data_IF_508632253440
#
_entry.id   IF_508632253440
#
_cell.length_a   1.000
_cell.length_b   1.000
_cell.length_c   1.000
_cell.angle_alpha   90.00
_cell.angle_beta   90.00
_cell.angle_gamma   90.00
#
_symmetry.space_group_name_H-M   'P 1'
#
loop_
_entity.id
_entity.type
_entity.pdbx_description
1 polymer ?
#
# COMPACT_ATOMS: atom_id res chain seq x y z
N UNK A 1 24.93 27.61 3.36
CA UNK A 1 25.83 27.37 2.16
C UNK A 1 25.14 26.22 1.76
N UNK A 2 23.85 25.97 1.35
CA UNK A 2 23.07 24.68 0.55
C UNK A 2 23.40 23.35 1.49
N UNK A 3 22.64 23.13 2.53
CA UNK A 3 22.13 21.05 3.12
C UNK A 3 21.82 20.54 1.45
N UNK A 4 23.26 19.77 0.91
CA UNK A 4 22.86 18.60 0.41
C UNK A 4 21.64 18.12 0.27
N UNK A 5 20.60 18.17 -0.43
CA UNK A 5 19.11 17.43 -0.44
C UNK A 5 19.96 16.04 -0.90
N UNK A 6 19.80 15.17 0.85
CA UNK A 6 20.06 13.84 0.81
C UNK A 6 18.53 13.31 0.28
N UNK A 7 18.86 12.04 -0.71
CA UNK A 7 18.46 10.75 -1.14
C UNK A 7 18.98 9.38 -0.34
N UNK A 8 18.30 8.74 0.20
CA UNK A 8 18.96 7.58 0.66
C UNK A 8 17.60 6.30 -0.21
N UNK A 9 17.73 5.94 -1.53
CA UNK A 9 16.87 5.02 -2.43
C UNK A 9 17.08 3.64 -1.36
N UNK A 10 17.83 2.72 -1.05
CA UNK A 10 17.73 2.04 -0.10
C UNK A 10 16.66 1.73 1.06
N UNK A 11 16.99 2.71 1.64
CA UNK A 11 16.10 3.24 2.91
C UNK A 11 14.94 3.44 2.69
N UNK A 12 14.50 4.37 1.35
CA UNK A 12 13.12 4.75 1.17
C UNK A 12 12.29 3.17 0.47
N UNK A 13 13.58 2.25 -0.11
CA UNK A 13 12.65 0.91 -0.28
C UNK A 13 12.35 0.16 1.14
N UNK A 14 13.31 0.33 2.15
CA UNK A 14 12.86 -0.24 3.17
C UNK A 14 11.86 0.43 4.19
N UNK A 15 11.51 1.92 3.84
CA UNK A 15 10.77 2.21 4.42
C UNK A 15 9.17 1.80 4.15
N UNK A 16 9.10 1.63 2.60
CA UNK A 16 8.00 0.99 2.16
C UNK A 16 7.50 -0.55 2.20
N UNK A 17 8.76 -0.91 3.04
CA UNK A 17 8.79 -2.20 2.67
C UNK A 17 7.73 -2.58 4.37
N UNK A 18 8.49 -1.94 5.16
CA UNK A 18 8.04 -2.08 6.59
C UNK A 18 6.21 -1.12 6.69
N UNK A 19 6.10 -0.06 6.05
CA UNK A 19 5.30 0.30 5.60
C UNK A 19 3.59 -0.66 5.40
N UNK A 20 4.40 -1.19 4.62
CA UNK A 20 3.37 -2.56 3.64
C UNK A 20 3.16 -3.53 4.65
N UNK A 21 4.34 -3.72 5.35
CA UNK A 21 4.24 -5.00 6.54
C UNK A 21 3.66 -4.43 7.49
N UNK A 22 3.62 -3.48 8.44
CA UNK A 22 2.47 -2.37 9.06
C UNK A 22 1.19 -2.74 8.67
N UNK A 23 0.77 -2.86 7.56
CA UNK A 23 -0.68 -2.88 6.39
C UNK A 23 -1.13 -3.92 6.88
N UNK A 24 -0.09 -5.28 6.44
CA UNK A 24 -0.35 -6.78 5.66
C UNK A 24 -0.55 -7.21 7.49
N UNK A 25 0.81 -6.89 8.37
CA UNK A 25 0.87 -7.75 9.63
C UNK A 25 -0.25 -7.52 11.05
N UNK A 26 -0.54 -6.07 10.78
CA UNK A 26 -1.02 -5.93 12.06
C UNK A 26 -2.45 -4.45 11.41
N UNK A 27 -2.69 -5.31 10.17
CA UNK A 27 -4.24 -4.74 9.82
C UNK A 27 -4.45 -2.54 9.67
N UNK A 28 -3.04 -2.37 9.74
CA UNK A 28 -3.18 -1.15 9.70
C UNK A 28 -3.69 -0.31 8.74
N UNK A 29 -4.61 0.72 8.89
CA UNK A 29 -4.94 1.46 7.47
C UNK A 29 -4.12 2.19 6.90
N UNK A 30 -3.87 2.55 5.91
CA UNK A 30 -3.22 3.53 5.39
C UNK A 30 -3.03 5.28 5.76
N UNK A 31 -3.78 5.60 6.22
CA UNK A 31 -4.52 6.94 6.61
C UNK A 31 -3.61 6.76 8.38
N UNK A 32 -3.23 6.41 9.17
CA UNK A 32 -2.64 5.58 10.62
C UNK A 32 -1.50 5.72 10.31
N UNK A 33 -0.61 5.34 9.77
CA UNK A 33 1.06 5.48 9.16
C UNK A 33 0.79 7.03 8.65
N UNK A 34 2.31 7.27 9.43
CA UNK A 34 2.65 8.80 9.10
C UNK A 34 4.34 8.53 8.68
N UNK A 35 5.14 9.36 7.35
CA UNK A 35 6.18 8.76 7.57
C UNK A 35 7.43 10.19 7.29
N UNK A 36 7.63 10.39 7.93
CA UNK A 36 8.84 11.92 8.27
C UNK A 36 10.23 11.64 8.17
N UNK A 37 10.58 12.87 7.03
CA UNK A 37 11.60 12.50 6.85
C UNK A 37 12.84 14.11 6.85
N UNK A 38 13.59 14.61 7.28
CA UNK A 38 14.61 15.88 7.42
C UNK A 38 14.62 16.60 6.22
N UNK A 39 14.85 15.68 4.94
CA UNK A 39 15.54 16.02 3.70
C UNK A 39 14.24 16.27 2.92
N UNK A 40 13.97 17.01 2.14
CA UNK A 40 12.89 17.54 1.28
C UNK A 40 13.10 16.17 -0.07
N UNK A 41 14.61 16.18 -0.83
CA UNK A 41 14.00 15.51 -1.47
C UNK A 41 13.90 13.74 -1.45
N UNK A 42 13.85 13.14 0.07
CA UNK A 42 13.60 12.34 0.45
C UNK A 42 12.24 12.12 0.58
N UNK A 43 11.29 12.95 1.00
CA UNK A 43 10.04 13.36 0.97
C UNK A 43 9.77 13.05 0.13
N UNK A 44 9.82 13.69 -1.10
CA UNK A 44 9.63 13.45 -2.44
C UNK A 44 9.80 12.19 -3.16
N UNK A 45 11.00 11.73 -3.05
CA UNK A 45 10.97 9.92 -3.20
C UNK A 45 10.19 8.96 -2.54
N UNK A 46 10.12 9.03 -1.29
CA UNK A 46 9.39 8.79 -0.60
C UNK A 46 7.57 8.66 -1.29
N UNK A 47 7.17 10.05 -1.65
CA UNK A 47 5.98 9.86 -2.31
C UNK A 47 5.59 9.34 -3.31
N UNK A 48 6.79 9.54 -4.10
CA UNK A 48 6.74 8.58 -5.60
C UNK A 48 6.39 7.47 -5.59
N UNK A 49 7.49 6.77 -4.42
CA UNK A 49 7.42 5.17 -4.24
C UNK A 49 6.02 4.73 -3.30
N UNK A 50 5.41 5.71 -2.78
CA UNK A 50 3.95 5.29 -2.70
C UNK A 50 3.23 5.29 -3.42
N UNK A 51 2.93 6.36 -4.80
CA UNK A 51 1.96 6.71 -5.85
C UNK A 51 2.21 5.68 -6.55
N UNK A 52 3.47 5.00 -6.77
CA UNK A 52 3.78 3.85 -7.78
C UNK A 52 3.72 2.58 -7.33
N UNK A 53 3.44 2.26 -6.08
CA UNK A 53 3.09 0.97 -5.37
C UNK A 53 1.71 1.18 -5.46
N UNK A 54 0.97 2.20 -5.06
CA UNK A 54 -0.51 2.10 -5.20
C UNK A 54 -1.24 1.87 -6.78
N UNK A 55 -0.30 2.57 -7.56
CA UNK A 55 -0.95 2.86 -9.05
C UNK A 55 -0.47 1.33 -9.38
N UNK A 56 0.67 0.60 -9.07
CA UNK A 56 1.04 -0.64 -9.47
C UNK A 56 0.16 -1.81 -8.46
N UNK A 57 -0.57 -1.38 -7.89
CA UNK A 57 -1.66 -2.56 -6.95
C UNK A 57 -3.19 -2.45 -7.77
N UNK A 58 -2.99 -0.89 -7.87
CA UNK A 58 -4.79 -0.54 -9.01
C UNK A 58 -4.65 -1.66 -9.88
N UNK A 59 -3.66 -1.32 -10.87
CA UNK A 59 -3.44 -2.05 -12.00
C UNK A 59 -3.67 -3.67 -11.99
N UNK A 60 -2.98 -4.14 -10.79
CA UNK A 60 -3.58 -5.57 -10.46
C UNK A 60 -4.40 -6.06 -10.34
N UNK A 61 -5.23 -5.02 -9.69
CA UNK A 61 -5.99 -5.53 -9.12
C UNK A 61 -7.00 -5.37 -10.38
N UNK A 62 -7.52 -4.58 -11.02
CA UNK A 62 -8.02 -4.29 -12.57
C UNK A 62 -7.57 -5.71 -13.07
N UNK A 63 -6.54 -5.78 -13.51
CA UNK A 63 -5.98 -7.42 -14.14
C UNK A 63 -6.60 -8.67 -14.03
N UNK A 64 -6.53 -8.85 -12.49
CA UNK A 64 -7.63 -9.60 -11.51
C UNK A 64 -8.85 -9.95 -12.10
N UNK A 65 -9.58 -8.72 -11.70
CA UNK A 65 -11.00 -8.64 -12.01
C UNK A 65 -11.44 -8.93 -13.44
N UNK A 66 -10.59 -8.89 -14.15
CA UNK A 66 -11.01 -8.80 -15.77
C UNK A 66 -10.77 -10.80 -16.18
N UNK A 67 -9.63 -11.55 -15.65
CA UNK A 67 -9.31 -12.42 -15.83
C UNK A 67 -10.35 -13.16 -15.04
N UNK A 68 -11.17 -13.00 -13.71
CA UNK A 68 -12.26 -13.91 -13.32
C UNK A 68 -13.59 -13.91 -14.42
N UNK A 69 -14.25 -12.56 -15.09
CA UNK A 69 -15.01 -12.74 -15.77
C UNK A 69 -14.96 -13.33 -16.88
N UNK A 70 -13.93 -14.04 -18.13
CA UNK A 70 -13.43 -14.70 -18.78
C UNK A 70 -13.55 -16.37 -18.40
N UNK A 71 -13.77 -16.37 -17.18
CA UNK A 71 -13.62 -17.68 -17.32
C UNK A 71 -15.12 -18.69 -16.85
N UNK A 72 -15.95 -18.35 -17.07
CA UNK A 72 -17.28 -18.97 -16.76
C UNK A 72 -18.05 -19.41 -18.22
N UNK A 73 -17.23 -19.72 -19.46
CA UNK A 73 -17.95 -20.07 -20.93
C UNK A 73 -17.13 -21.66 -20.81
N UNK A 74 -17.05 -22.51 -20.19
CA UNK A 74 -16.99 -23.67 -20.78
C UNK A 74 -16.83 -25.08 -19.20
N UNK A 75 -17.70 -25.99 -19.05
CA UNK A 75 -18.27 -26.56 -19.07
C UNK A 75 -19.98 -27.11 -18.89
N UNK A 76 -20.63 -28.01 -20.24
CA UNK A 76 -21.73 -29.22 -19.88
C UNK A 76 -20.77 -30.56 -19.48
N UNK A 77 -21.39 -31.11 -18.26
CA UNK A 77 -20.90 -32.33 -17.84
C UNK A 77 -21.73 -32.82 -16.40
N UNK A 78 -22.45 -33.50 -16.48
CA UNK A 78 -23.07 -33.96 -15.71
C UNK A 78 -21.87 -34.67 -14.57
N UNK A 79 -22.22 -34.13 -12.85
CA UNK A 79 -21.55 -35.08 -11.99
C UNK A 79 -21.72 -34.80 -10.84
N UNK A 80 -22.86 -35.68 -10.10
CA UNK A 80 -22.61 -35.38 -8.44
C UNK A 80 -22.01 -35.95 -7.54
N UNK A 81 -21.62 -34.21 -6.83
CA UNK A 81 -20.67 -34.41 -5.93
C UNK A 81 -20.96 -33.60 -5.01
N UNK A 82 -21.54 -34.03 -3.76
CA UNK A 82 -22.01 -33.76 -2.50
C UNK A 82 -20.34 -33.27 -2.23
N UNK A 83 -20.26 -32.22 -1.41
CA UNK A 83 -18.86 -31.71 -0.14
C UNK A 83 -18.82 -30.09 -0.65
N UNK A 84 -19.83 -29.12 0.44
CA UNK A 84 -19.50 -28.30 0.62
C UNK A 84 -18.66 -27.38 1.44
N UNK A 85 -17.86 -26.47 0.97
CA UNK A 85 -17.00 -25.65 1.63
C UNK A 85 -16.43 -24.55 0.58
N UNK A 86 -17.45 -23.43 0.10
CA UNK A 86 -16.97 -22.27 -0.28
C UNK A 86 -16.43 -21.13 1.06
N UNK A 87 -14.72 -21.61 1.01
CA UNK A 87 -14.02 -20.51 1.94
C UNK A 87 -14.50 -19.58 1.59
N UNK A 88 -14.76 -18.59 1.84
CA UNK A 88 -15.34 -16.64 1.13
C UNK A 88 -13.99 -16.41 0.31
N UNK A 89 -13.97 -15.57 -0.54
CA UNK A 89 -13.24 -14.91 -1.14
C UNK A 89 -14.08 -13.26 -0.16
N UNK A 90 -12.76 -13.12 0.79
CA UNK A 90 -12.86 -11.78 0.82
C UNK A 90 -12.96 -10.79 0.20
N UNK A 91 -13.79 -10.39 -0.49
CA UNK A 91 -13.57 -8.80 -1.21
C UNK A 91 -13.28 -7.81 -0.38
N UNK A 92 -11.90 -7.75 0.23
CA UNK A 92 -11.69 -6.31 1.18
C UNK A 92 -12.33 -5.19 0.18
N UNK A 93 -13.61 -4.79 0.32
CA UNK A 93 -13.81 -3.59 -0.50
C UNK A 93 -12.44 -2.30 -0.10
N UNK A 94 -12.03 -1.89 -0.57
CA UNK A 94 -11.16 -0.86 0.19
C UNK A 94 -11.81 0.15 0.26
N UNK A 95 -11.02 0.96 1.31
CA UNK A 95 -11.69 2.00 2.10
C UNK A 95 -10.59 3.25 1.17
N UNK A 96 -11.48 4.25 0.50
CA UNK A 96 -11.64 5.60 -0.28
C UNK A 96 -11.57 6.47 0.83
N UNK A 97 -9.91 6.49 1.29
CA UNK A 97 -9.63 7.55 1.99
C UNK A 97 -7.86 7.48 2.58
N UNK A 98 -7.21 6.68 1.95
CA UNK A 98 -5.86 6.12 2.45
C UNK A 98 -4.91 6.24 1.45
N UNK A 99 -3.57 7.38 1.78
CA UNK A 99 -2.67 7.55 1.21
C UNK A 99 -1.70 7.76 2.90
N UNK A 100 -0.57 6.84 2.97
CA UNK A 100 0.43 7.13 3.61
C UNK A 100 0.77 8.60 3.81
N UNK A 101 0.93 9.45 4.97
CA UNK A 101 1.04 10.54 5.04
C UNK A 101 2.85 10.67 4.84
N UNK A 102 3.34 11.64 4.04
CA UNK A 102 4.94 11.71 3.92
C UNK A 102 5.24 13.20 3.73
N UNK A 103 6.14 13.36 4.81
CA UNK A 103 6.34 15.13 5.09
C UNK A 103 7.37 15.46 5.52
N UNK A 104 7.89 16.17 5.98
CA UNK A 104 8.91 16.87 6.72
C UNK A 104 8.43 17.15 8.69
N UNK A 105 9.97 17.18 9.30
CA UNK A 105 9.62 17.16 10.69
C UNK A 105 8.15 18.59 10.76
N UNK A 106 8.57 19.64 10.53
CA UNK A 106 8.07 20.65 10.55
C UNK A 106 6.83 20.84 9.75
N UNK A 107 6.52 19.71 8.56
CA UNK A 107 5.37 19.82 7.94
C UNK A 107 4.47 18.83 9.29
N UNK A 108 4.90 18.10 9.99
CA UNK A 108 3.92 17.19 11.26
C UNK A 108 3.72 17.67 12.22
N UNK A 109 3.96 19.22 12.31
CA UNK A 109 4.18 19.48 14.01
C UNK A 109 2.36 19.72 14.02
N UNK A 110 2.33 19.11 15.20
CA UNK A 110 0.72 19.41 15.69
C UNK A 110 0.14 18.03 15.04
N UNK A 111 0.19 17.41 14.28
CA UNK A 111 -0.19 16.05 13.61
C UNK A 111 0.41 14.61 14.17
N UNK A 112 -0.76 14.09 14.77
CA UNK A 112 -0.29 12.75 15.27
C UNK A 112 -0.68 11.73 14.50
N UNK A 113 -0.61 10.47 14.40
CA UNK A 113 -0.60 9.15 13.54
C UNK A 113 -0.56 7.93 14.46
N UNK A 114 -1.25 6.93 14.33
CA UNK A 114 -0.80 5.54 14.85
C UNK A 114 0.82 4.80 15.31
N UNK A 115 0.95 5.05 13.85
CA UNK A 115 2.58 4.96 13.75
C UNK A 115 3.26 6.16 12.74
N UNK A 116 4.56 6.47 13.76
CA UNK A 116 5.28 7.59 12.69
C UNK A 116 7.07 6.77 12.66
N UNK A 117 6.94 6.52 10.96
CA UNK A 117 8.41 6.38 10.79
C UNK A 117 9.02 7.15 10.08
N UNK A 118 10.24 6.94 10.82
CA UNK A 118 11.33 8.03 10.78
C UNK A 118 12.53 7.54 9.42
N UNK A 119 12.58 8.10 8.58
CA UNK A 119 14.00 8.77 7.71
C UNK A 119 14.56 9.20 7.59
N UNK A 120 16.09 8.96 8.11
CA UNK A 120 17.42 9.63 8.14
C UNK A 120 17.95 9.37 7.55
#
# INVERSE_FOLDING_TARGET
GHGKSKVNGVEAKLVLQVVLWLQRAAGLAHGSIGVVSPYAAQVELLKQKFLDASSSSAASAASASKQAAEGTAQSQGQGSASGGRAQGIIVVTAPAAGQVQVASVDGFQGREKEVIVFST
#
